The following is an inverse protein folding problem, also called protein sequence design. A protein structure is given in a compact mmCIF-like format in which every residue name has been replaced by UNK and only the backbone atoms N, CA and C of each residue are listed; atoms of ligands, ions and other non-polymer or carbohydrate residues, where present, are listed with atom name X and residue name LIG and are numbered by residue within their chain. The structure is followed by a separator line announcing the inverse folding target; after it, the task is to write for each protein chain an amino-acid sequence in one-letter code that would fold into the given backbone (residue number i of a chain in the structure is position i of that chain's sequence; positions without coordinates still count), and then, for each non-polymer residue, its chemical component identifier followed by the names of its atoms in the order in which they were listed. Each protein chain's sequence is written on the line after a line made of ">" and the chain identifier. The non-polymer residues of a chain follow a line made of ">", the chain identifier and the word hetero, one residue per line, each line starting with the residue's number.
data_IF_898593980880
#
_entry.id   IF_898593980880
#
_cell.length_a   1.000
_cell.length_b   1.000
_cell.length_c   1.000
_cell.angle_alpha   90.00
_cell.angle_beta   90.00
_cell.angle_gamma   90.00
#
_symmetry.space_group_name_H-M   'P 1'
#
loop_
_entity.id
_entity.type
_entity.pdbx_description
1 polymer ?
#
# COMPACT_ATOMS: atom_id res chain seq x y z
N UNK A 1 5.14 17.91 -6.33
CA UNK A 1 4.29 18.79 -7.80
C UNK A 1 6.02 18.53 -8.73
N UNK A 2 6.09 18.66 -9.60
CA UNK A 2 7.08 18.80 -10.62
C UNK A 2 7.15 20.49 -10.75
N UNK A 3 8.76 20.60 -10.83
CA UNK A 3 9.30 22.08 -10.85
C UNK A 3 8.64 22.99 -11.61
N UNK A 4 7.87 22.41 -12.60
CA UNK A 4 7.71 23.13 -13.84
C UNK A 4 6.35 23.70 -13.73
N UNK A 5 5.89 23.40 -12.57
CA UNK A 5 4.18 23.10 -12.18
C UNK A 5 3.74 24.52 -11.20
N UNK A 6 4.76 24.73 -10.61
CA UNK A 6 4.93 25.37 -9.14
C UNK A 6 4.45 26.80 -9.21
N UNK A 7 4.59 27.34 -10.77
CA UNK A 7 4.06 28.51 -10.65
C UNK A 7 2.02 29.05 -11.39
N UNK A 8 1.60 28.08 -10.97
CA UNK A 8 0.15 27.65 -11.32
C UNK A 8 -0.14 28.85 -10.24
N UNK A 9 -0.73 29.84 -10.34
CA UNK A 9 -1.27 30.81 -8.84
C UNK A 9 -2.73 30.41 -8.49
N UNK A 10 -2.76 30.00 -7.34
CA UNK A 10 -3.94 29.16 -6.60
C UNK A 10 -4.60 30.47 -6.12
N UNK A 11 -5.63 30.98 -6.31
CA UNK A 11 -6.20 31.73 -5.40
C UNK A 11 -6.72 31.13 -3.83
N UNK A 12 -6.64 32.30 -2.90
CA UNK A 12 -7.29 31.59 -1.60
C UNK A 12 -8.57 31.94 -1.30
N UNK A 13 -8.70 30.72 -0.57
CA UNK A 13 -10.00 30.54 -0.14
C UNK A 13 -9.97 29.78 1.28
N UNK A 14 -10.91 29.92 2.08
CA UNK A 14 -11.30 29.23 3.36
C UNK A 14 -10.31 27.99 3.53
N UNK A 15 -10.15 28.04 4.83
CA UNK A 15 -9.63 26.22 5.41
C UNK A 15 -9.93 25.12 5.58
N UNK A 16 -11.05 25.15 6.02
CA UNK A 16 -11.70 23.99 6.31
C UNK A 16 -12.46 23.34 4.84
N UNK A 17 -13.09 23.64 4.39
CA UNK A 17 -13.61 22.99 3.12
C UNK A 17 -12.20 22.49 1.99
N UNK A 18 -11.02 23.92 2.08
CA UNK A 18 -10.25 23.31 1.26
C UNK A 18 -9.34 21.87 2.11
N UNK A 19 -9.58 21.51 3.10
CA UNK A 19 -8.64 20.34 3.33
C UNK A 19 -9.58 18.91 2.93
N UNK A 20 -10.76 18.86 3.30
CA UNK A 20 -12.24 18.50 2.80
C UNK A 20 -11.94 17.66 1.24
N UNK A 21 -11.53 18.62 0.33
CA UNK A 21 -11.79 19.02 -1.01
C UNK A 21 -10.50 18.20 -1.51
N UNK A 22 -8.98 19.04 -0.32
CA UNK A 22 -7.99 17.92 -0.95
C UNK A 22 -7.99 16.36 -0.31
N UNK A 23 -8.22 15.80 0.37
CA UNK A 23 -8.53 14.70 0.63
C UNK A 23 -9.12 13.56 -0.42
N UNK A 24 -10.17 14.33 -1.23
CA UNK A 24 -11.19 14.20 -2.25
C UNK A 24 -10.31 13.92 -3.73
N UNK A 25 -8.59 14.63 -3.28
CA UNK A 25 -8.15 14.72 -4.79
C UNK A 25 -8.67 15.73 -5.27
N UNK A 26 -9.88 16.48 -5.67
CA UNK A 26 -10.14 17.43 -6.34
C UNK A 26 -9.54 18.81 -6.69
N UNK A 27 -8.44 18.94 -5.57
CA UNK A 27 -8.09 20.20 -6.01
C UNK A 27 -6.49 20.15 -5.44
N UNK A 28 -5.75 21.05 -6.52
CA UNK A 28 -4.06 21.03 -6.21
C UNK A 28 -4.24 21.71 -4.83
N UNK A 29 -2.84 21.24 -4.17
CA UNK A 29 -2.48 21.55 -3.28
C UNK A 29 -1.83 22.77 -3.45
N UNK A 30 -1.98 24.06 -2.67
CA UNK A 30 -1.21 25.47 -3.09
C UNK A 30 0.04 25.91 -2.39
N UNK A 31 0.57 24.39 -1.63
CA UNK A 31 1.73 24.25 -1.30
C UNK A 31 2.56 23.42 -2.54
N UNK A 32 3.70 23.66 -2.44
CA UNK A 32 4.79 23.21 -3.01
C UNK A 32 4.75 21.42 -2.31
N UNK A 33 4.85 21.02 -1.20
CA UNK A 33 4.82 20.28 -0.48
C UNK A 33 3.98 20.02 0.15
N UNK A 34 2.93 18.93 0.81
CA UNK A 34 2.19 18.57 1.37
C UNK A 34 2.54 16.92 2.15
N UNK A 35 1.99 16.62 3.40
CA UNK A 35 1.51 15.22 3.67
C UNK A 35 0.26 15.23 4.16
N UNK A 36 0.08 13.89 3.20
CA UNK A 36 -1.77 13.38 3.60
C UNK A 36 -1.46 12.12 4.35
N UNK A 37 -2.16 11.57 5.33
CA UNK A 37 -2.31 10.33 5.82
C UNK A 37 -3.13 9.56 4.58
N UNK A 38 -2.89 8.63 4.54
CA UNK A 38 -3.82 7.28 4.13
C UNK A 38 -4.91 7.34 4.08
N UNK A 39 -5.36 7.51 5.15
CA UNK A 39 -6.48 7.09 6.00
C UNK A 39 -8.22 8.43 5.10
N UNK A 40 -7.05 9.51 5.53
CA UNK A 40 -7.88 10.66 5.30
C UNK A 40 -8.22 11.03 3.59
N UNK A 41 -7.79 10.31 2.68
CA UNK A 41 -7.99 9.86 1.20
C UNK A 41 -9.08 8.97 0.68
N UNK A 42 -10.45 9.95 -0.22
CA UNK A 42 -10.98 9.67 -0.57
C UNK A 42 -11.38 8.96 -1.65
N UNK A 43 -9.77 8.53 -1.97
CA UNK A 43 -9.93 7.72 -3.48
C UNK A 43 -9.92 6.07 -2.87
N UNK A 44 -11.25 5.51 -4.06
CA UNK A 44 -11.35 4.27 -3.73
C UNK A 44 -10.34 3.23 -3.81
N UNK A 45 -9.41 3.54 -4.55
CA UNK A 45 -8.23 2.80 -4.70
C UNK A 45 -7.56 2.63 -3.68
N UNK A 46 -6.96 3.84 -2.82
CA UNK A 46 -6.54 3.53 -2.05
C UNK A 46 -7.23 3.38 -0.52
N UNK A 47 -8.35 3.53 -0.64
CA UNK A 47 -9.43 3.37 0.44
C UNK A 47 -9.25 1.75 0.11
N UNK A 48 -9.65 1.09 -0.61
CA UNK A 48 -9.46 -0.35 -0.79
C UNK A 48 -8.25 -0.79 -0.60
N UNK A 49 -7.20 -0.49 -0.62
CA UNK A 49 -5.82 -0.82 -0.29
C UNK A 49 -5.38 -1.17 1.17
N UNK A 50 -5.58 0.02 1.47
CA UNK A 50 -4.97 0.27 3.65
C UNK A 50 -6.46 -0.28 4.38
N UNK A 51 -7.12 -0.65 3.34
CA UNK A 51 -8.14 -1.87 4.32
C UNK A 51 -7.48 -2.84 4.58
N UNK A 52 -6.66 -3.52 3.27
CA UNK A 52 -6.44 -4.82 3.33
C UNK A 52 -5.53 -5.19 4.50
N UNK A 53 -5.39 -6.14 4.96
CA UNK A 53 -4.18 -6.89 5.97
C UNK A 53 -3.02 -6.50 5.34
N UNK A 54 -2.07 -6.15 5.98
CA UNK A 54 -0.57 -6.05 5.71
C UNK A 54 0.00 -7.44 5.32
N UNK A 55 0.54 -8.09 4.38
CA UNK A 55 1.70 -8.88 4.03
C UNK A 55 2.62 -9.17 4.80
N UNK A 56 3.56 -7.78 4.95
CA UNK A 56 4.32 -7.83 5.56
C UNK A 56 4.49 -8.10 6.90
N UNK A 57 5.59 -9.12 7.52
CA UNK A 57 5.29 -9.28 9.06
C UNK A 57 6.05 -8.31 9.95
N UNK A 58 6.73 -7.42 8.95
CA UNK A 58 7.44 -6.06 9.92
C UNK A 58 7.06 -4.96 9.35
N UNK A 59 7.21 -4.08 10.60
CA UNK A 59 7.14 -2.47 9.64
C UNK A 59 8.50 -1.67 9.14
N UNK A 60 8.44 -1.20 7.76
CA UNK A 60 10.14 -1.08 7.40
C UNK A 60 10.17 1.16 7.72
N UNK A 61 11.28 0.72 7.87
CA UNK A 61 11.46 2.42 8.01
C UNK A 61 11.20 3.74 6.48
N UNK A 62 10.92 2.87 5.46
CA UNK A 62 11.14 3.53 3.85
C UNK A 62 9.50 3.06 3.53
N UNK A 63 9.50 2.22 3.95
CA UNK A 63 7.63 1.92 3.58
C UNK A 63 6.48 1.49 4.45
N UNK A 64 6.89 1.36 5.48
CA UNK A 64 5.58 1.15 6.74
C UNK A 64 5.60 -0.36 6.59
N UNK A 65 4.48 -0.75 6.45
CA UNK A 65 3.72 -2.14 5.96
C UNK A 65 3.31 -2.21 5.12
N UNK A 66 3.47 -1.80 4.08
CA UNK A 66 3.56 -1.89 2.56
C UNK A 66 5.12 -1.98 2.08
N UNK A 67 4.76 -3.27 1.28
CA UNK A 67 5.73 -3.50 0.40
C UNK A 67 6.53 -2.19 -0.50
N UNK A 68 7.54 -2.38 -1.41
CA UNK A 68 8.03 -1.45 -2.20
C UNK A 68 7.11 -1.12 -3.61
N UNK A 69 6.54 -2.17 -4.08
CA UNK A 69 5.83 -2.10 -5.30
C UNK A 69 4.40 -0.85 -4.86
N UNK A 70 3.48 -1.65 -3.33
CA UNK A 70 2.42 -1.16 -3.06
C UNK A 70 2.40 0.42 -2.94
N UNK A 71 3.40 0.63 -1.82
CA UNK A 71 3.74 2.26 -1.28
C UNK A 71 4.02 2.76 -2.93
N UNK A 72 4.84 2.41 -4.19
CA UNK A 72 4.73 3.09 -5.10
C UNK A 72 3.88 2.83 -5.99
N UNK A 73 2.47 2.22 -6.09
CA UNK A 73 1.61 2.06 -6.13
C UNK A 73 0.43 3.27 -5.57
N UNK A 74 0.94 3.41 -4.60
CA UNK A 74 -0.65 4.37 -3.37
C UNK A 74 0.38 5.73 -4.30
N UNK A 75 1.55 6.32 -4.32
CA UNK A 75 1.54 7.45 -5.07
C UNK A 75 1.95 7.46 -6.17
N UNK A 76 1.80 6.64 -6.83
CA UNK A 76 1.41 6.69 -8.82
C UNK A 76 0.33 7.10 -8.77
N UNK A 77 -1.20 6.46 -7.89
CA UNK A 77 -2.47 7.20 -7.74
C UNK A 77 -2.79 8.32 -7.69
N UNK A 78 -2.20 9.02 -6.45
CA UNK A 78 -1.88 10.46 -5.99
C UNK A 78 -1.80 11.08 -7.47
N UNK A 79 -0.22 10.79 -7.74
CA UNK A 79 0.51 11.77 -8.57
C UNK A 79 -0.61 11.44 -10.11
N UNK A 80 -1.37 10.89 -10.42
CA UNK A 80 -2.64 10.45 -11.45
C UNK A 80 -3.45 11.70 -11.11
N UNK A 81 -3.92 11.60 -10.08
CA UNK A 81 -5.29 12.13 -9.43
C UNK A 81 -5.07 13.86 -9.90
N UNK A 82 -3.94 14.19 -9.43
CA UNK A 82 -3.29 15.42 -9.09
C UNK A 82 -2.99 16.08 -11.05
N UNK A 83 -2.29 14.85 -11.94
CA UNK A 83 -2.00 15.26 -12.64
C UNK A 83 -3.06 15.53 -13.94
N UNK A 84 -4.60 15.10 -13.57
CA UNK A 84 -5.56 14.64 -14.09
C UNK A 84 -6.35 16.36 -14.02
N UNK A 85 -6.05 17.05 -12.84
CA UNK A 85 -6.52 18.46 -12.42
C UNK A 85 -5.71 19.27 -13.01
N UNK A 86 -4.41 19.31 -13.47
CA UNK A 86 -3.67 20.28 -14.17
C UNK A 86 -4.13 20.29 -15.76
N UNK A 87 -4.02 21.49 -16.08
CA UNK A 87 -4.98 22.02 -17.32
C UNK A 87 -3.92 21.69 -18.71
N UNK A 88 -2.79 21.50 -18.22
CA UNK A 88 -1.51 21.59 -19.02
C UNK A 88 -1.35 20.26 -19.85
N UNK A 89 -1.35 20.58 -21.37
CA UNK A 89 -1.17 19.71 -22.37
C UNK A 89 -0.04 18.52 -21.83
N UNK A 90 0.93 19.14 -21.35
CA UNK A 90 2.69 18.47 -21.27
C UNK A 90 1.77 17.47 -20.00
N UNK A 91 1.01 17.79 -19.39
CA UNK A 91 0.70 16.97 -17.96
C UNK A 91 -0.02 15.61 -18.42
N UNK A 92 -0.53 15.67 -19.90
CA UNK A 92 -1.26 14.44 -20.35
C UNK A 92 -0.20 13.00 -21.10
N UNK A 93 0.83 13.55 -21.01
CA UNK A 93 2.23 13.04 -21.57
C UNK A 93 2.52 12.10 -20.41
N UNK A 94 3.02 12.65 -19.29
CA UNK A 94 3.07 12.06 -17.61
C UNK A 94 1.85 11.74 -17.10
N UNK A 95 0.84 11.58 -17.61
CA UNK A 95 -0.26 11.30 -17.04
C UNK A 95 -0.30 10.09 -17.66
N UNK A 96 0.12 9.69 -18.85
CA UNK A 96 0.17 8.33 -19.66
C UNK A 96 0.90 7.81 -19.47
N UNK A 97 1.89 7.79 -18.96
CA UNK A 97 3.37 7.17 -18.16
C UNK A 97 3.18 6.71 -16.62
N UNK A 98 2.93 7.64 -16.18
CA UNK A 98 2.14 7.30 -14.63
C UNK A 98 1.09 6.44 -14.94
N UNK A 99 0.00 6.01 -15.77
CA UNK A 99 -0.86 5.20 -15.77
C UNK A 99 0.07 3.51 -16.01
N UNK A 100 1.22 3.69 -17.05
CA UNK A 100 1.81 2.55 -17.62
C UNK A 100 3.07 2.10 -16.31
N UNK A 101 3.08 2.82 -15.55
CA UNK A 101 3.84 2.73 -14.09
C UNK A 101 2.49 2.00 -13.50
N UNK A 102 2.01 3.02 -12.99
CA UNK A 102 1.45 1.76 -11.64
C UNK A 102 0.70 1.00 -12.43
N UNK A 103 0.18 -0.10 -13.22
CA UNK A 103 -0.48 -1.13 -13.96
C UNK A 103 1.04 -1.88 -14.00
N UNK A 104 2.56 -1.47 -14.11
CA UNK A 104 3.32 -2.59 -13.85
C UNK A 104 3.89 -2.82 -12.70
N UNK A 105 3.51 -1.38 -11.31
CA UNK A 105 3.91 -1.91 -9.86
C UNK A 105 2.48 -2.30 -9.50
N UNK A 106 1.61 -2.38 -10.02
CA UNK A 106 0.28 -3.53 -9.58
C UNK A 106 1.00 -4.99 -9.69
N UNK A 107 1.67 -4.87 -11.05
CA UNK A 107 1.79 -6.83 -11.37
C UNK A 107 3.24 -7.03 -10.77
N UNK A 108 4.06 -6.06 -10.24
CA UNK A 108 5.02 -6.62 -9.02
C UNK A 108 4.27 -6.61 -7.78
N UNK A 109 3.62 -6.34 -7.45
CA UNK A 109 2.66 -6.34 -6.59
C UNK A 109 1.80 -7.75 -5.64
N UNK A 110 1.56 -8.01 -7.25
CA UNK A 110 1.12 -9.46 -7.44
C UNK A 110 2.00 -10.62 -6.89
N UNK A 111 3.25 -10.10 -7.61
CA UNK A 111 4.12 -11.28 -7.51
C UNK A 111 4.61 -11.44 -6.29
N UNK A 112 5.01 -10.32 -5.62
CA UNK A 112 5.41 -9.65 -4.18
C UNK A 112 4.57 -10.69 -3.29
N UNK A 113 3.24 -10.87 -3.16
CA UNK A 113 2.23 -11.14 -2.74
C UNK A 113 1.74 -12.76 -3.15
N UNK A 114 2.35 -13.30 -3.68
CA UNK A 114 2.06 -14.77 -4.24
C UNK A 114 3.25 -15.36 -3.70
N UNK A 115 4.65 -14.92 -3.86
CA UNK A 115 6.33 -15.08 -3.00
C UNK A 115 5.58 -15.35 -1.56
N UNK A 116 5.56 -14.32 -1.23
CA UNK A 116 5.29 -13.98 0.82
C UNK A 116 4.14 -14.92 0.88
N UNK A 117 3.54 -15.50 0.05
CA UNK A 117 2.07 -16.62 0.69
C UNK A 117 3.02 -17.96 0.82
N UNK A 118 3.85 -18.42 -0.52
CA UNK A 118 4.42 -19.43 -0.70
C UNK A 118 5.86 -19.30 0.85
N UNK A 119 6.14 -18.73 0.85
CA UNK A 119 7.09 -19.01 2.26
C UNK A 119 6.43 -18.99 3.19
N UNK A 120 5.38 -18.86 3.52
CA UNK A 120 4.72 -19.01 4.64
C UNK A 120 4.22 -20.44 5.03
N UNK A 121 3.75 -21.15 3.20
CA UNK A 121 3.28 -22.32 3.64
C UNK A 121 4.81 -23.44 4.03
N UNK A 122 5.88 -23.22 3.23
CA UNK A 122 7.21 -23.92 3.33
C UNK A 122 7.55 -23.94 5.24
N UNK A 123 7.19 -23.16 5.58
CA UNK A 123 7.24 -22.64 7.29
C UNK A 123 6.53 -23.08 7.84
N UNK A 124 5.18 -23.43 7.32
CA UNK A 124 4.31 -24.32 8.21
C UNK A 124 3.93 -25.72 8.17
N UNK A 125 4.82 -26.04 7.06
CA UNK A 125 5.02 -27.89 6.72
C UNK A 125 6.71 -28.13 7.16
N UNK A 126 7.45 -27.21 7.90
CA UNK A 126 8.71 -27.49 8.40
C UNK A 126 8.62 -27.18 9.68
N UNK A 127 7.42 -27.17 10.11
CA UNK A 127 7.04 -27.51 11.65
C UNK A 127 7.32 -28.74 12.40
N UNK A 128 8.12 -29.17 13.22
CA UNK A 128 8.17 -30.65 13.60
C UNK A 128 6.95 -30.59 14.89
N UNK A 129 6.08 -31.71 14.37
CA UNK A 129 4.99 -32.36 15.26
C UNK A 129 6.10 -32.73 16.50
N UNK A 130 5.62 -32.00 17.87
CA UNK A 130 5.94 -32.19 18.88
C UNK A 130 5.64 -34.17 19.11
N UNK A 131 6.70 -34.79 19.25
CA UNK A 131 6.50 -35.87 18.99
C UNK A 131 5.89 -36.73 20.67
N UNK A 132 4.54 -36.48 20.98
CA UNK A 132 3.67 -37.06 22.34
C UNK A 132 4.11 -38.67 22.50
N UNK A 133 4.65 -38.18 23.45
CA UNK A 133 5.58 -39.60 23.97
C UNK A 133 4.47 -41.11 24.40
N UNK A 134 4.79 -41.99 23.67
CA UNK A 134 4.19 -42.85 24.18
C UNK A 134 5.18 -43.66 25.22
N UNK A 135 4.62 -43.29 26.61
CA UNK A 135 5.57 -44.50 27.35
C UNK A 135 4.14 -45.33 27.99
N UNK A 136 3.96 -46.47 26.77
CA UNK A 136 3.17 -47.94 27.73
C UNK A 136 4.12 -48.84 27.77
N UNK A 137 3.54 -49.46 28.68
CA UNK A 137 4.07 -50.86 29.60
C UNK A 137 4.43 -51.35 30.80
N UNK A 138 4.16 -51.26 31.72
CA UNK A 138 4.71 -52.94 32.85
C UNK A 138 3.23 -53.41 33.70
N UNK A 139 2.95 -54.75 32.99
CA UNK A 139 2.08 -55.24 33.35
C UNK A 139 1.50 -55.39 34.77
N UNK A 140 0.60 -55.54 35.47
CA UNK A 140 0.72 -55.80 37.25
C UNK A 140 0.06 -56.91 36.76
N UNK A 141 0.48 -58.26 36.55
CA UNK A 141 -0.30 -59.79 36.87
C UNK A 141 -1.08 -59.75 38.46
N UNK A 142 -2.05 -60.03 38.00
CA UNK A 142 -2.93 -60.86 39.31
C UNK A 142 -2.86 -61.94 39.55
N UNK A 143 -2.74 -62.69 40.52
CA UNK A 143 -3.22 -64.15 40.53
C UNK A 143 -3.16 -64.30 42.30
N UNK A 144 -4.22 -64.78 42.87
CA UNK A 144 -4.23 -65.54 43.66
C UNK A 144 -3.86 -65.64 45.03
#
# INVERSE_FOLDING_TARGET
>A
MPPELRNLQTKRHDGSEKWSEMCKLERMPSKSFIFLQLFELKDDFIQAEIRKPSHQSTCSHSTGWFSKPMIKSLRLQLCIRFLSLCPNEDAKTLLRSSHQLLERSKKQEAICRSEQLKERKDVDEEAPAEHVGSEDQMDTNNSD
#
